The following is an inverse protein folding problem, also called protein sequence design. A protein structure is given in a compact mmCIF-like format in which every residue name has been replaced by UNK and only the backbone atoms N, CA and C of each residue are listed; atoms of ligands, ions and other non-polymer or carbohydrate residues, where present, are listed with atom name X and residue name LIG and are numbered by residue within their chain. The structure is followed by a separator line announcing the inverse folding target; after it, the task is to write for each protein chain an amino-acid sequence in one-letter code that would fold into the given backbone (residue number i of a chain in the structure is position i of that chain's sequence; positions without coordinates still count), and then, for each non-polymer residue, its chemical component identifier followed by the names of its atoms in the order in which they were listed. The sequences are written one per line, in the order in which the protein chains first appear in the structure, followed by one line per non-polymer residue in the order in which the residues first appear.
data_IF_700729342428
#
_entry.id   IF_700729342428
#
_cell.length_a   1.000
_cell.length_b   1.000
_cell.length_c   1.000
_cell.angle_alpha   90.00
_cell.angle_beta   90.00
_cell.angle_gamma   90.00
#
_symmetry.space_group_name_H-M   'P 1'
#
loop_
_entity.id
_entity.type
_entity.pdbx_description
1 polymer ?
#
# COMPACT_ATOMS: atom_id res chain seq x y z
N UNK A 1 2.16 -11.11 -17.05
CA UNK A 1 2.41 -10.21 -16.78
C UNK A 1 1.34 -8.76 -17.12
N UNK A 2 1.01 -7.66 -16.40
CA UNK A 2 -0.22 -6.95 -16.66
C UNK A 2 0.14 -6.00 -17.67
N UNK A 3 -0.77 -5.61 -18.51
CA UNK A 3 -0.69 -4.44 -19.69
C UNK A 3 -1.73 -3.99 -19.92
N UNK A 4 -1.82 -2.10 -19.84
CA UNK A 4 -3.14 -1.26 -20.12
C UNK A 4 -3.38 -1.59 -21.47
N UNK A 5 -4.79 -0.99 -21.91
CA UNK A 5 -4.87 -1.07 -23.79
C UNK A 5 -4.25 -0.28 -24.36
N UNK A 6 -3.46 0.85 -24.08
CA UNK A 6 -2.09 0.97 -24.79
C UNK A 6 -1.18 0.34 -25.09
N UNK A 7 -0.83 -0.64 -24.34
CA UNK A 7 0.33 -1.23 -24.26
C UNK A 7 0.12 -2.31 -25.47
N UNK A 8 -1.38 -3.14 -25.19
CA UNK A 8 -1.57 -3.49 -26.18
C UNK A 8 -1.87 -3.28 -27.69
N UNK A 9 -2.19 -1.92 -27.79
CA UNK A 9 -2.30 -1.28 -28.64
C UNK A 9 -0.90 -1.85 -29.62
N UNK A 10 0.29 -0.88 -28.78
CA UNK A 10 1.71 -0.98 -29.01
C UNK A 10 2.14 -2.40 -29.47
N UNK A 11 1.75 -3.37 -28.98
CA UNK A 11 2.24 -4.59 -29.19
C UNK A 11 1.44 -5.18 -30.13
N UNK A 12 0.49 -4.79 -30.31
CA UNK A 12 -0.83 -5.68 -31.38
C UNK A 12 -1.10 -4.91 -32.46
N UNK A 13 -0.93 -3.79 -32.59
CA UNK A 13 -1.40 -2.66 -33.64
C UNK A 13 -2.96 -2.32 -33.82
N UNK A 14 -3.41 -3.14 -33.64
CA UNK A 14 -5.12 -2.82 -33.70
C UNK A 14 -6.08 -3.52 -32.64
N UNK A 15 -7.21 -3.01 -32.35
CA UNK A 15 -8.33 -3.85 -31.99
C UNK A 15 -8.71 -5.52 -32.31
N UNK A 16 -8.76 -5.68 -33.47
CA UNK A 16 -8.82 -6.59 -34.40
C UNK A 16 -7.71 -7.52 -33.65
N UNK A 17 -6.43 -7.26 -33.73
CA UNK A 17 -5.05 -8.15 -33.73
C UNK A 17 -5.67 -8.66 -32.01
N UNK A 18 -5.90 -7.47 -31.03
CA UNK A 18 -6.39 -7.76 -29.34
C UNK A 18 -7.20 -8.51 -28.94
N UNK A 19 -8.36 -8.85 -29.89
CA UNK A 19 -9.38 -9.46 -29.67
C UNK A 19 -8.95 -10.60 -30.24
N UNK A 20 -8.50 -10.82 -31.57
CA UNK A 20 -7.63 -12.42 -31.83
C UNK A 20 -6.43 -13.09 -30.88
N UNK A 21 -6.01 -12.40 -29.94
CA UNK A 21 -5.31 -13.05 -28.73
C UNK A 21 -6.00 -13.35 -27.62
N UNK A 22 -6.98 -12.75 -27.58
CA UNK A 22 -8.17 -12.73 -26.30
C UNK A 22 -8.59 -14.17 -26.53
N UNK A 23 -9.19 -14.28 -28.21
CA UNK A 23 -9.77 -15.52 -28.31
C UNK A 23 -8.81 -16.86 -28.41
N UNK A 24 -7.82 -16.17 -28.98
CA UNK A 24 -6.75 -17.67 -28.88
C UNK A 24 -6.11 -18.25 -27.39
N UNK A 25 -6.84 -17.31 -26.29
CA UNK A 25 -6.36 -17.58 -25.11
C UNK A 25 -4.97 -17.37 -24.81
N UNK A 26 -4.10 -16.52 -25.36
CA UNK A 26 -2.81 -15.64 -25.33
C UNK A 26 -2.97 -14.58 -24.63
N UNK A 27 -3.91 -13.85 -23.86
CA UNK A 27 -4.32 -12.70 -23.83
C UNK A 27 -6.10 -12.66 -23.00
N UNK A 28 -5.65 -12.30 -22.07
CA UNK A 28 -6.87 -12.01 -20.86
C UNK A 28 -7.06 -11.17 -20.88
N UNK A 29 -8.78 -10.39 -20.93
CA UNK A 29 -9.01 -9.24 -19.71
C UNK A 29 -9.46 -9.35 -18.69
N UNK A 30 -8.76 -8.45 -17.85
CA UNK A 30 -9.02 -9.25 -16.11
C UNK A 30 -9.96 -8.20 -16.03
N UNK A 31 -10.01 -6.65 -16.72
CA UNK A 31 -11.04 -5.76 -16.29
C UNK A 31 -11.47 -4.63 -17.03
N UNK A 32 -11.79 -3.44 -17.79
CA UNK A 32 -11.92 -2.45 -18.11
C UNK A 32 -10.12 -1.78 -18.07
N UNK A 33 -9.57 -2.03 -19.46
CA UNK A 33 -7.92 -1.57 -19.66
C UNK A 33 -6.89 -2.03 -18.91
N UNK A 34 -6.92 -3.39 -18.42
CA UNK A 34 -6.23 -4.28 -17.81
C UNK A 34 -6.64 -5.33 -18.16
N UNK A 35 -5.46 -6.33 -18.88
CA UNK A 35 -4.79 -6.96 -19.55
C UNK A 35 -4.01 -7.98 -18.78
N UNK A 36 -4.03 -9.01 -19.23
CA UNK A 36 -3.01 -10.27 -18.41
C UNK A 36 -2.53 -11.26 -19.61
N UNK A 37 -1.07 -11.44 -19.60
CA UNK A 37 -1.21 -12.79 -20.57
C UNK A 37 -1.12 -14.26 -19.76
N UNK A 38 -2.00 -14.18 -18.45
CA UNK A 38 -2.20 -15.24 -17.48
C UNK A 38 -3.57 -15.05 -16.84
N UNK A 39 -4.68 -15.91 -16.85
CA UNK A 39 -5.94 -15.97 -16.56
C UNK A 39 -6.14 -15.09 -14.95
N UNK A 40 -5.09 -15.76 -14.15
CA UNK A 40 -5.40 -15.54 -12.95
C UNK A 40 -4.62 -14.58 -12.02
N UNK A 41 -4.77 -13.27 -11.91
CA UNK A 41 -4.29 -12.05 -11.35
C UNK A 41 -4.61 -12.08 -10.25
N UNK A 42 -3.91 -11.55 -9.13
CA UNK A 42 -4.57 -10.93 -8.26
C UNK A 42 -4.80 -9.48 -7.89
N UNK A 43 -6.00 -9.34 -7.10
CA UNK A 43 -6.70 -7.86 -7.21
C UNK A 43 -5.47 -6.92 -6.67
N UNK A 44 -4.74 -7.41 -6.22
CA UNK A 44 -3.28 -6.04 -5.50
C UNK A 44 -2.84 -6.23 -6.88
N UNK A 45 -2.63 -7.24 -7.42
CA UNK A 45 -1.45 -6.72 -8.69
C UNK A 45 -2.09 -5.70 -9.57
N UNK A 46 -3.45 -5.75 -9.85
CA UNK A 46 -4.72 -4.72 -10.64
C UNK A 46 -4.22 -3.55 -10.03
N UNK A 47 -4.51 -3.46 -8.95
CA UNK A 47 -4.75 -2.70 -7.96
C UNK A 47 -3.59 -1.35 -7.70
N UNK A 48 -2.21 -2.57 -7.74
CA UNK A 48 -1.01 -1.82 -8.08
C UNK A 48 -0.58 -1.36 -9.39
N UNK A 49 -1.03 -1.91 -10.35
CA UNK A 49 -1.17 -1.24 -11.51
C UNK A 49 -1.94 -0.70 -12.14
N UNK A 50 -2.97 -0.54 -11.82
CA UNK A 50 -3.84 1.12 -11.69
C UNK A 50 -2.97 2.21 -11.02
N UNK A 51 -2.85 2.06 -9.77
CA UNK A 51 -2.43 2.90 -8.95
C UNK A 51 -0.85 2.97 -8.58
N UNK A 52 0.01 3.10 -10.10
CA UNK A 52 1.82 2.95 -9.51
C UNK A 52 1.88 3.79 -8.41
N UNK A 53 1.04 4.58 -8.59
CA UNK A 53 2.04 6.05 -7.68
C UNK A 53 1.85 5.94 -5.80
N UNK A 54 0.36 5.28 -5.70
CA UNK A 54 -0.11 4.76 -4.82
C UNK A 54 1.15 3.82 -3.54
N UNK A 55 0.76 4.19 -2.66
CA UNK A 55 1.47 3.65 -1.62
C UNK A 55 0.84 2.55 -0.71
N UNK A 56 1.11 1.56 -0.55
CA UNK A 56 0.01 1.09 0.59
C UNK A 56 0.74 1.17 2.01
N UNK A 57 -0.75 1.48 2.85
CA UNK A 57 -0.58 1.90 3.94
C UNK A 57 -1.94 1.30 5.33
N UNK A 58 -1.68 1.81 6.36
CA UNK A 58 -2.50 1.42 7.09
C UNK A 58 -2.91 -0.04 7.62
N UNK A 59 -4.53 -0.82 7.52
CA UNK A 59 -4.88 -1.63 7.91
C UNK A 59 -3.69 -2.67 6.62
N UNK A 60 -3.88 -2.27 4.98
CA UNK A 60 -3.31 -2.96 3.96
C UNK A 60 -1.88 -2.99 4.67
N UNK A 61 -1.45 -1.97 5.29
CA UNK A 61 0.18 -2.22 5.53
C UNK A 61 0.40 -3.02 6.66
N UNK A 62 0.08 -2.89 7.47
CA UNK A 62 -0.30 -3.62 9.68
C UNK A 62 -0.51 -5.37 9.19
N UNK A 63 -1.49 -5.38 8.21
CA UNK A 63 -1.57 -6.90 7.68
C UNK A 63 -0.41 -7.21 6.71
N UNK A 64 -0.17 -6.68 6.00
CA UNK A 64 1.28 -6.98 4.88
C UNK A 64 2.38 -7.13 5.30
N UNK A 65 2.55 -6.41 6.92
CA UNK A 65 3.62 -6.76 7.81
C UNK A 65 3.69 -7.89 8.91
N UNK A 66 2.84 -8.55 8.80
CA UNK A 66 2.48 -9.39 10.16
C UNK A 66 2.18 -8.25 11.31
N UNK A 67 1.56 -7.69 11.16
CA UNK A 67 1.39 -7.02 12.62
C UNK A 67 -0.07 -7.02 13.14
N UNK A 68 -1.04 -7.65 12.00
CA UNK A 68 -2.22 -8.27 12.82
C UNK A 68 -2.72 -9.68 11.28
N UNK A 69 -3.40 -10.14 11.72
CA UNK A 69 -4.17 -11.17 11.16
C UNK A 69 -5.75 -10.69 10.62
N UNK A 70 -5.97 -9.47 10.74
CA UNK A 70 -7.06 -8.88 9.97
C UNK A 70 -7.15 -8.62 8.50
N UNK A 71 -7.34 -9.50 7.78
CA UNK A 71 -7.44 -9.09 6.23
C UNK A 71 -8.40 -7.67 6.16
N UNK A 72 -8.08 -6.73 5.69
CA UNK A 72 -8.46 -5.46 5.20
C UNK A 72 -9.62 -5.74 3.86
N UNK A 73 -11.07 -5.03 4.30
CA UNK A 73 -11.46 -5.12 2.83
C UNK A 73 -11.22 -4.60 1.87
N UNK A 74 -10.50 -3.23 1.88
CA UNK A 74 -10.28 -2.51 0.88
C UNK A 74 -8.72 -2.12 0.94
N UNK A 75 -8.02 -1.95 -0.13
CA UNK A 75 -6.94 -1.55 -0.31
C UNK A 75 -6.67 -0.39 0.34
N UNK A 76 -5.63 -0.22 1.51
CA UNK A 76 -5.09 1.56 2.15
C UNK A 76 -4.47 1.43 1.27
N UNK A 77 -4.50 2.50 0.35
CA UNK A 77 -3.44 3.46 -0.39
C UNK A 77 -3.50 4.71 -0.46
N UNK A 78 -1.98 5.42 -0.27
CA UNK A 78 -1.54 7.03 0.62
C UNK A 78 -1.09 7.32 -0.69
N UNK A 79 -1.83 8.38 -1.45
CA UNK A 79 -1.49 9.24 -2.12
C UNK A 79 -1.05 10.78 -1.73
N UNK A 80 -0.30 11.36 -3.12
CA UNK A 80 0.03 12.65 -2.39
C UNK A 80 -0.88 13.64 -1.99
N UNK A 81 -1.14 14.67 -1.57
CA UNK A 81 -2.25 15.61 -1.22
C UNK A 81 -3.37 16.47 -2.81
N UNK A 82 -2.71 16.50 -3.61
CA UNK A 82 -3.04 16.95 -4.93
C UNK A 82 -3.46 15.98 -5.76
N UNK A 83 -3.37 14.57 -4.80
CA UNK A 83 -3.81 13.38 -6.29
C UNK A 83 -5.36 13.20 -6.43
N UNK A 84 -5.65 13.52 -7.68
CA UNK A 84 -6.90 12.83 -7.72
C UNK A 84 -7.39 11.66 -7.03
N UNK A 85 -9.09 11.71 -6.85
CA UNK A 85 -9.60 11.12 -6.29
C UNK A 85 -9.84 9.64 -6.97
N UNK A 86 -9.53 8.49 -6.29
CA UNK A 86 -9.35 7.08 -6.36
C UNK A 86 -11.23 7.16 -6.76
N UNK A 87 -11.72 6.23 -7.55
CA UNK A 87 -13.54 6.23 -7.79
C UNK A 87 -12.86 4.36 -7.63
N UNK A 88 -12.29 3.52 -7.42
CA UNK A 88 -12.55 2.15 -7.40
C UNK A 88 -12.75 1.88 -5.74
N UNK A 89 -13.51 0.98 -5.96
CA UNK A 89 -14.43 0.73 -4.17
C UNK A 89 -13.52 -0.30 -3.53
N UNK A 90 -12.65 -0.88 -4.26
CA UNK A 90 -11.75 -1.71 -3.83
C UNK A 90 -10.44 -0.79 -2.83
N UNK A 91 -10.65 0.69 -3.17
CA UNK A 91 -9.46 1.36 -2.53
C UNK A 91 -10.05 2.59 -1.73
N UNK A 92 -9.39 2.20 -0.44
CA UNK A 92 -9.52 3.42 0.56
C UNK A 92 -8.36 4.36 0.46
N UNK A 93 -8.57 5.98 0.07
CA UNK A 93 -7.24 6.81 0.13
C UNK A 93 -6.82 7.47 0.75
N UNK A 94 -6.10 7.58 1.04
CA UNK A 94 -5.18 8.59 2.13
C UNK A 94 -4.35 9.44 1.88
N UNK A 95 -4.74 10.78 1.73
CA UNK A 95 -4.28 12.09 1.24
C UNK A 95 -3.14 12.62 2.11
N UNK A 96 -1.77 12.28 2.25
CA UNK A 96 -0.60 12.93 2.05
C UNK A 96 0.27 13.53 2.02
N UNK A 97 0.68 14.68 2.99
CA UNK A 97 1.76 15.75 2.23
C UNK A 97 2.77 15.39 1.57
N UNK A 98 3.04 16.43 0.57
CA UNK A 98 3.80 15.81 -0.30
C UNK A 98 5.52 15.75 0.32
N UNK A 99 5.61 16.68 1.25
CA UNK A 99 6.99 16.48 1.76
C UNK A 99 7.23 15.12 2.47
N UNK A 100 6.43 14.49 3.13
CA UNK A 100 6.74 13.22 4.12
C UNK A 100 5.89 12.14 3.37
N UNK A 101 5.43 12.06 2.19
CA UNK A 101 4.68 11.01 1.15
C UNK A 101 5.75 10.14 0.52
N UNK A 102 7.08 10.53 0.55
CA UNK A 102 8.18 9.13 0.08
C UNK A 102 9.01 8.74 1.67
N UNK A 103 8.98 9.26 2.87
CA UNK A 103 9.03 9.04 3.63
C UNK A 103 9.12 7.68 4.65
N UNK A 104 9.90 7.13 4.79
CA UNK A 104 9.71 5.14 4.89
C UNK A 104 8.88 4.28 3.33
N UNK A 105 8.97 4.84 2.43
CA UNK A 105 8.86 3.87 1.43
C UNK A 105 9.39 3.04 0.83
N UNK A 106 9.05 1.82 0.89
CA UNK A 106 9.58 0.19 0.44
C UNK A 106 9.19 -0.47 -0.52
N UNK A 107 9.76 -1.21 -1.15
CA UNK A 107 9.11 -2.48 -1.95
C UNK A 107 9.37 -3.59 -1.10
N UNK A 108 8.46 -4.13 -1.59
CA UNK A 108 8.40 -5.63 -1.07
C UNK A 108 7.35 -6.76 -2.51
N UNK A 109 8.18 -7.53 -2.34
CA UNK A 109 7.49 -8.63 -3.24
C UNK A 109 6.37 -9.30 -2.72
N UNK A 110 5.22 -9.51 -4.01
CA UNK A 110 4.08 -10.56 -3.43
C UNK A 110 4.31 -11.16 -4.44
N UNK A 111 3.28 -12.25 -4.50
CA UNK A 111 3.10 -13.44 -5.44
C UNK A 111 2.86 -13.32 -6.53
N UNK A 112 2.84 -12.33 -7.29
CA UNK A 112 2.30 -11.44 -8.51
C UNK A 112 2.50 -9.96 -8.44
N UNK A 113 3.17 -9.41 -7.35
CA UNK A 113 3.19 -7.63 -7.72
C UNK A 113 4.59 -7.29 -6.61
N UNK A 114 4.80 -6.30 -7.22
CA UNK A 114 6.04 -6.25 -6.29
C UNK A 114 5.04 -4.78 -5.75
N UNK A 115 5.21 -4.40 -4.85
CA UNK A 115 4.43 -3.09 -3.81
C UNK A 115 5.06 -2.41 -3.30
N UNK A 116 4.47 -0.89 -3.74
CA UNK A 116 5.29 0.09 -2.70
C UNK A 116 4.69 0.03 -1.67
N UNK A 117 4.85 -0.10 -0.25
CA UNK A 117 4.67 0.14 1.33
C UNK A 117 5.26 1.04 2.15
N UNK A 118 4.53 1.62 2.91
CA UNK A 118 5.24 2.03 3.96
C UNK A 118 6.06 0.72 4.61
N UNK A 119 7.38 1.43 5.28
CA UNK A 119 7.88 0.47 6.49
C UNK A 119 7.57 0.47 7.57
N UNK A 120 8.01 -0.56 8.47
CA UNK A 120 7.53 -1.05 9.41
C UNK A 120 7.64 0.05 10.71
N UNK A 121 8.77 0.84 10.59
CA UNK A 121 9.14 2.44 11.49
C UNK A 121 8.44 2.97 10.77
N UNK A 122 7.74 3.28 9.46
CA UNK A 122 6.91 4.63 9.02
C UNK A 122 5.54 4.25 9.51
N UNK A 123 5.02 2.79 9.34
CA UNK A 123 4.07 2.48 9.89
C UNK A 123 3.82 2.54 11.32
N UNK A 124 4.39 2.29 12.43
CA UNK A 124 4.49 2.65 13.56
C UNK A 124 4.35 4.51 14.20
N UNK A 125 4.82 5.08 13.30
CA UNK A 125 4.30 6.53 13.45
C UNK A 125 2.96 6.78 13.31
N UNK A 126 2.17 6.26 11.72
CA UNK A 126 1.10 6.78 11.54
C UNK A 126 -0.06 5.81 12.55
N UNK A 127 0.44 5.10 13.68
CA UNK A 127 -0.44 4.15 14.58
C UNK A 127 -0.51 4.84 15.50
N UNK A 128 0.70 5.78 16.01
CA UNK A 128 0.22 6.20 16.86
C UNK A 128 -0.37 7.77 16.52
N UNK A 129 0.18 8.27 15.25
CA UNK A 129 -0.18 9.71 15.00
C UNK A 129 -2.24 9.55 14.61
N UNK A 130 -2.73 8.08 14.44
CA UNK A 130 -4.30 7.62 14.15
C UNK A 130 -4.34 7.00 15.64
N UNK A 131 -4.31 6.66 16.59
CA UNK A 131 -4.62 6.37 17.66
C UNK A 131 -5.92 6.29 17.91
N UNK A 132 -6.50 7.38 17.75
CA UNK A 132 -7.97 7.77 18.23
C UNK A 132 -8.85 6.79 17.00
N UNK A 133 -8.25 7.09 15.60
CA UNK A 133 -9.34 6.50 14.44
C UNK A 133 -9.31 4.87 14.44
N UNK A 134 -9.03 4.26 15.44
CA UNK A 134 -8.53 2.81 15.15
C UNK A 134 -9.40 2.09 16.71
N UNK A 135 -10.16 0.82 16.34
CA UNK A 135 -11.01 0.39 17.55
C UNK A 135 -9.56 -0.30 18.69
N UNK A 136 -10.24 0.04 19.95
CA UNK A 136 -9.22 -0.14 21.25
C UNK A 136 -8.51 -1.32 20.97
N UNK A 137 -9.07 -2.44 20.90
CA UNK A 137 -8.77 -3.99 20.55
C UNK A 137 -7.78 -3.58 19.50
N UNK A 138 -8.25 -3.49 18.42
CA UNK A 138 -7.06 -3.86 17.28
C UNK A 138 -5.48 -2.58 17.39
N UNK A 139 -5.71 -1.52 17.92
CA UNK A 139 -4.75 -0.53 18.24
C UNK A 139 -3.87 -1.45 19.51
N UNK A 140 -4.58 -2.21 20.24
CA UNK A 140 -3.77 -2.65 21.28
C UNK A 140 -2.80 -4.68 21.01
N UNK A 141 -3.36 -4.62 19.76
CA UNK A 141 -2.79 -5.97 19.16
C UNK A 141 -2.15 -5.66 18.15
N UNK A 142 -1.49 -4.48 17.96
CA UNK A 142 -0.48 -3.97 16.93
C UNK A 142 0.54 -3.29 17.75
N UNK A 143 0.01 -2.59 18.94
CA UNK A 143 1.25 -1.53 19.26
C UNK A 143 2.17 -3.02 20.49
N UNK A 144 0.62 -4.08 21.13
CA UNK A 144 1.75 -5.85 21.36
C UNK A 144 2.56 -6.20 20.59
N UNK A 145 2.10 -6.51 18.80
CA UNK A 145 3.12 -7.06 18.00
C UNK A 145 4.63 -6.04 17.80
N UNK A 146 4.21 -4.90 18.06
CA UNK A 146 5.58 -3.72 17.75
C UNK A 146 6.59 -3.86 18.80
N UNK A 147 6.11 -4.00 20.26
CA UNK A 147 6.58 -4.58 21.64
C UNK A 147 8.02 -5.82 21.24
N UNK A 148 7.04 -6.91 20.64
CA UNK A 148 7.77 -7.94 20.48
C UNK A 148 8.72 -8.24 18.96
N UNK A 149 8.70 -6.75 18.38
CA UNK A 149 9.72 -6.49 17.16
C UNK A 149 10.37 -6.13 17.19
N UNK A 150 10.61 -5.24 18.74
CA UNK A 150 11.29 -3.99 19.03
C UNK A 150 12.83 -3.94 18.64
N UNK A 151 13.50 -4.88 18.93
CA UNK A 151 14.62 -5.21 18.48
C UNK A 151 15.02 -5.58 17.20
N UNK A 152 14.06 -5.67 15.95
CA UNK A 152 13.73 -5.97 14.55
C UNK A 152 13.68 -4.65 14.34
N UNK A 153 13.45 -3.29 15.06
CA UNK A 153 13.15 -2.20 14.12
C UNK A 153 14.40 -1.31 14.67
N UNK A 154 14.48 -0.36 13.42
CA UNK A 154 15.19 0.58 13.48
C UNK A 154 14.76 1.84 14.46
N UNK A 155 15.33 1.95 15.21
CA UNK A 155 15.05 2.92 16.52
C UNK A 155 15.20 4.28 15.95
N UNK A 156 16.59 4.54 15.51
CA UNK A 156 17.10 5.54 15.14
C UNK A 156 15.87 6.31 13.86
N UNK A 157 16.07 5.79 12.70
CA UNK A 157 15.35 5.87 11.52
C UNK A 157 13.55 6.40 12.01
N UNK A 158 13.20 5.52 13.50
CA UNK A 158 11.62 5.72 14.06
C UNK A 158 12.02 7.50 14.46
N UNK A 159 13.03 7.81 15.16
CA UNK A 159 13.45 9.20 15.72
C UNK A 159 13.41 9.83 14.20
N UNK A 160 14.21 9.90 13.43
CA UNK A 160 14.44 10.75 12.06
C UNK A 160 12.95 10.97 11.43
N UNK A 161 12.11 9.62 11.44
CA UNK A 161 10.98 10.04 10.98
C UNK A 161 10.05 10.99 11.59
N UNK A 162 10.00 10.47 12.85
CA UNK A 162 9.07 11.55 13.72
C UNK A 162 9.27 12.73 13.90
N UNK A 163 10.58 13.25 13.53
CA UNK A 163 10.99 14.76 13.93
C UNK A 163 10.77 15.39 11.79
N UNK A 164 10.25 14.31 10.77
CA UNK A 164 9.61 14.75 9.75
C UNK A 164 7.92 15.34 9.76
N UNK A 165 7.26 14.83 10.66
CA UNK A 165 5.91 14.62 11.00
C UNK A 165 5.76 16.32 11.97
N UNK A 166 4.45 16.55 11.65
CA UNK A 166 3.82 17.30 12.35
C UNK A 166 3.83 16.93 14.19
N UNK A 167 3.78 17.79 14.45
CA UNK A 167 3.72 17.57 16.10
C UNK A 167 4.81 16.35 16.94
N UNK A 168 5.73 16.29 16.08
CA UNK A 168 6.69 15.27 16.46
C UNK A 168 7.02 14.92 17.94
N UNK A 169 6.93 16.02 18.91
CA UNK A 169 6.88 15.93 20.26
C UNK A 169 6.03 15.07 20.72
N UNK A 170 4.74 14.93 20.20
CA UNK A 170 3.44 14.19 20.53
C UNK A 170 3.59 12.90 20.05
N UNK A 171 4.29 12.48 19.22
CA UNK A 171 4.71 11.10 18.68
C UNK A 171 6.02 10.53 19.36
N UNK A 172 6.91 11.15 20.03
CA UNK A 172 7.82 10.96 20.09
C UNK A 172 7.49 10.74 21.65
N UNK A 173 6.41 11.00 22.46
CA UNK A 173 5.76 10.94 24.27
C UNK A 173 5.41 9.96 24.06
N UNK A 174 4.59 9.65 22.66
CA UNK A 174 3.77 8.43 22.52
C UNK A 174 4.70 7.34 22.44
N UNK A 175 5.92 7.37 21.65
CA UNK A 175 6.99 5.95 21.30
C UNK A 175 7.27 5.58 22.76
N UNK A 176 7.84 6.28 23.60
CA UNK A 176 8.34 6.01 24.80
C UNK A 176 7.29 5.55 26.21
N UNK A 177 6.47 6.54 25.74
CA UNK A 177 5.15 5.92 26.79
C UNK A 177 4.40 4.24 26.50
N UNK A 178 4.22 4.13 24.77
CA UNK A 178 3.45 3.14 24.34
C UNK A 178 4.42 1.72 24.01
N UNK A 179 5.59 2.15 23.73
CA UNK A 179 6.26 1.18 22.91
C UNK A 179 7.55 0.91 23.29
N UNK A 180 8.63 2.00 23.86
CA UNK A 180 9.05 1.92 24.48
C UNK A 180 9.77 1.56 26.28
#
# INVERSE_FOLDING_TARGET
MLLSYPDCLKKWQSDYQIKKQIQAGKLYRIEKGVYSDEPDVSTLAVITFKYPKGIITMDSAFYYHGLTDVIPEEFHLATDKHSIYISDKRVRQYYVLSNILNVGVSEMERRDANIRIYDKERMLIELLRFKNKFPFDYYKEIIGNYRNLIYDLDIERIQDYAESFPRSKMINDALEMEVF
#
